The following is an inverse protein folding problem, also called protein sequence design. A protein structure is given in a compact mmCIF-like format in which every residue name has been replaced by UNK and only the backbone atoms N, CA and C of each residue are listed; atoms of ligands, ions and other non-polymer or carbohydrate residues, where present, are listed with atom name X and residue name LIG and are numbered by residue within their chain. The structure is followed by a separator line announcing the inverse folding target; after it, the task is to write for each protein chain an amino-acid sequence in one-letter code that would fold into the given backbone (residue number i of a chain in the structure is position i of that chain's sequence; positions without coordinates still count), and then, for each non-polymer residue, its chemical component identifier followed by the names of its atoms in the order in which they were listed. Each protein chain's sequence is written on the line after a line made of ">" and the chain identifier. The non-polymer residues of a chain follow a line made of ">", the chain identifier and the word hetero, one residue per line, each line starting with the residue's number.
data_IF_707444727006
#
_entry.id   IF_707444727006
#
_cell.length_a   1.000
_cell.length_b   1.000
_cell.length_c   1.000
_cell.angle_alpha   90.00
_cell.angle_beta   90.00
_cell.angle_gamma   90.00
#
_symmetry.space_group_name_H-M   'P 1'
#
loop_
_entity.id
_entity.type
_entity.pdbx_description
1 polymer ?
#
# COMPACT_ATOMS: atom_id res chain seq x y z
N UNK A 1 -24.00 -34.76 8.28
CA UNK A 1 -22.87 -35.12 8.36
C UNK A 1 -22.96 -34.61 6.91
N UNK A 2 -22.69 -33.85 5.89
CA UNK A 2 -22.22 -33.44 4.49
C UNK A 2 -21.55 -34.59 3.97
N UNK A 3 -22.51 -34.55 2.26
CA UNK A 3 -21.88 -35.98 1.55
C UNK A 3 -20.22 -35.81 1.51
N UNK A 4 -19.59 -34.93 1.25
CA UNK A 4 -18.09 -35.09 1.45
C UNK A 4 -17.21 -35.55 2.63
N UNK A 5 -17.94 -35.14 3.56
CA UNK A 5 -17.36 -35.61 4.97
C UNK A 5 -17.06 -36.86 4.67
N UNK A 6 -18.57 -37.40 4.59
CA UNK A 6 -19.00 -38.89 4.80
C UNK A 6 -18.03 -39.78 3.72
N UNK A 7 -17.63 -39.24 2.77
CA UNK A 7 -16.95 -39.88 1.74
C UNK A 7 -14.76 -39.77 2.29
N UNK A 8 -14.68 -38.68 3.02
CA UNK A 8 -13.47 -38.75 3.38
C UNK A 8 -13.30 -39.56 4.78
N UNK A 9 -14.38 -39.58 5.66
CA UNK A 9 -14.03 -40.21 6.93
C UNK A 9 -14.33 -41.74 6.14
N UNK A 10 -14.81 -42.38 5.44
CA UNK A 10 -14.87 -43.98 4.76
C UNK A 10 -13.51 -44.03 4.20
N UNK A 11 -12.96 -42.93 3.47
CA UNK A 11 -11.48 -43.42 3.48
C UNK A 11 -10.49 -42.95 4.37
N UNK A 12 -10.81 -42.47 5.42
CA UNK A 12 -9.86 -42.23 6.08
C UNK A 12 -10.03 -43.09 7.30
N UNK A 13 -10.74 -44.10 7.54
CA UNK A 13 -10.96 -44.85 8.34
C UNK A 13 -10.27 -46.35 9.01
N UNK A 14 -10.36 -47.14 7.43
CA UNK A 14 -9.51 -48.25 7.63
C UNK A 14 -8.15 -48.23 7.75
N UNK A 15 -7.59 -46.86 7.52
CA UNK A 15 -6.00 -46.22 8.20
C UNK A 15 -6.16 -46.08 9.52
N UNK A 16 -6.82 -45.46 10.06
CA UNK A 16 -6.66 -44.74 11.38
C UNK A 16 -6.94 -46.27 12.66
N UNK A 17 -8.04 -47.27 11.52
CA UNK A 17 -8.12 -48.78 11.95
C UNK A 17 -6.40 -49.72 12.70
N UNK A 18 -6.07 -49.42 11.04
CA UNK A 18 -4.99 -50.32 11.24
C UNK A 18 -3.99 -49.78 11.99
N UNK A 19 -3.83 -48.29 12.19
CA UNK A 19 -2.59 -47.45 13.14
C UNK A 19 -3.07 -47.59 14.22
N UNK A 20 -4.16 -47.61 14.40
CA UNK A 20 -4.65 -48.09 16.14
C UNK A 20 -4.57 -49.53 16.58
N UNK A 21 -4.66 -50.49 15.59
CA UNK A 21 -4.54 -52.15 15.89
C UNK A 21 -2.83 -52.03 16.27
N UNK A 22 -2.26 -51.38 15.22
CA UNK A 22 -0.56 -51.92 15.45
C UNK A 22 -0.36 -51.45 17.17
N UNK A 23 -0.59 -49.94 17.67
CA UNK A 23 -0.42 -49.32 18.60
C UNK A 23 -0.94 -50.58 19.71
N UNK A 24 -2.32 -50.79 20.00
CA UNK A 24 -3.06 -52.11 20.30
C UNK A 24 -2.24 -53.17 20.78
N UNK A 25 -1.19 -53.80 19.87
CA UNK A 25 -0.37 -54.62 19.41
C UNK A 25 0.95 -54.29 20.00
N UNK A 26 1.46 -53.03 20.69
CA UNK A 26 2.15 -52.93 21.45
C UNK A 26 1.84 -52.57 22.65
N UNK A 27 1.09 -52.02 22.67
CA UNK A 27 0.90 -51.98 24.22
C UNK A 27 0.53 -53.60 24.96
N UNK A 28 -0.18 -54.26 24.03
CA UNK A 28 -0.07 -55.88 24.49
C UNK A 28 1.12 -56.32 24.70
N UNK A 29 1.65 -56.43 24.02
CA UNK A 29 3.41 -56.82 24.43
C UNK A 29 3.99 -56.43 25.43
N UNK A 30 4.23 -55.09 25.76
CA UNK A 30 4.31 -54.42 26.59
C UNK A 30 3.83 -55.05 28.00
N UNK A 31 1.92 -55.32 28.13
CA UNK A 31 1.66 -55.55 28.76
C UNK A 31 2.14 -57.07 29.09
N UNK A 32 2.09 -58.25 28.49
CA UNK A 32 2.53 -59.36 28.34
C UNK A 32 4.22 -59.71 28.82
N UNK A 33 5.18 -58.94 28.30
CA UNK A 33 6.38 -58.59 28.87
C UNK A 33 6.68 -58.30 30.64
N UNK A 34 5.50 -56.55 30.56
CA UNK A 34 5.92 -56.92 32.11
C UNK A 34 5.49 -57.67 32.88
N UNK A 35 3.81 -58.54 32.79
CA UNK A 35 3.29 -59.86 33.18
C UNK A 35 4.95 -60.67 33.12
N UNK A 36 5.46 -61.27 32.37
CA UNK A 36 6.78 -62.24 32.70
C UNK A 36 7.89 -61.70 33.02
N UNK A 37 7.90 -60.58 33.00
CA UNK A 37 9.34 -59.84 34.17
C UNK A 37 8.95 -60.05 35.75
N UNK A 38 7.49 -59.77 36.09
CA UNK A 38 7.10 -59.96 37.33
C UNK A 38 7.18 -61.13 37.66
N UNK A 39 7.01 -62.00 37.04
CA UNK A 39 6.67 -63.41 37.22
C UNK A 39 8.06 -64.13 37.07
N UNK A 40 9.28 -63.74 36.52
CA UNK A 40 10.40 -63.68 36.18
C UNK A 40 10.89 -63.40 37.58
N UNK A 41 11.32 -62.41 38.24
CA UNK A 41 11.62 -61.78 39.43
C UNK A 41 11.16 -62.34 40.51
N UNK A 42 9.96 -62.25 40.59
CA UNK A 42 9.10 -62.27 41.83
C UNK A 42 8.37 -63.56 42.19
N UNK A 43 8.85 -64.93 41.50
CA UNK A 43 8.56 -66.11 41.56
C UNK A 43 7.22 -66.44 42.03
N UNK A 44 6.20 -65.79 41.71
CA UNK A 44 4.25 -65.70 42.09
C UNK A 44 4.21 -67.15 41.05
N UNK A 45 3.45 -68.01 41.78
CA UNK A 45 2.71 -69.34 40.86
C UNK A 45 1.61 -68.27 39.47
N UNK A 46 1.55 -69.14 38.73
CA UNK A 46 0.07 -68.10 37.13
C UNK A 46 -0.83 -68.15 38.16
N UNK A 47 -1.59 -67.19 39.53
CA UNK A 47 -2.46 -67.18 39.58
C UNK A 47 -3.58 -66.37 38.54
N UNK A 48 -4.56 -66.04 38.99
CA UNK A 48 -6.22 -65.59 38.38
C UNK A 48 -5.96 -63.99 37.65
N UNK A 49 -4.36 -63.35 38.48
CA UNK A 49 -4.34 -61.86 37.77
C UNK A 49 -3.75 -61.98 36.11
N UNK A 50 -2.86 -63.42 36.22
CA UNK A 50 -2.04 -63.20 35.07
C UNK A 50 -3.08 -64.22 33.88
N UNK A 51 -4.07 -64.41 34.18
CA UNK A 51 -4.94 -64.76 33.06
C UNK A 51 -5.99 -63.60 32.67
N UNK A 52 -6.05 -62.85 33.40
CA UNK A 52 -7.07 -61.83 33.38
C UNK A 52 -6.18 -60.80 32.32
N UNK A 53 -4.86 -61.02 32.78
CA UNK A 53 -3.96 -59.60 31.55
C UNK A 53 -3.81 -60.31 30.74
N UNK A 54 -3.58 -61.47 30.09
CA UNK A 54 -3.63 -62.24 29.11
C UNK A 54 -5.07 -62.26 28.13
N UNK A 55 -6.25 -61.92 28.92
CA UNK A 55 -7.44 -62.27 28.41
C UNK A 55 -7.62 -60.64 27.88
N UNK A 56 -7.16 -59.53 28.68
CA UNK A 56 -7.27 -58.19 28.10
C UNK A 56 -6.70 -58.21 26.84
N UNK A 57 -4.80 -58.46 27.13
CA UNK A 57 -3.82 -58.29 26.22
C UNK A 57 -4.09 -58.68 24.55
N UNK A 58 -4.92 -59.56 24.22
CA UNK A 58 -5.93 -59.86 23.41
C UNK A 58 -6.87 -59.20 22.90
N UNK A 59 -7.73 -58.35 23.60
CA UNK A 59 -8.77 -57.66 23.18
C UNK A 59 -8.33 -56.07 22.80
N UNK A 60 -7.14 -56.17 22.99
CA UNK A 60 -6.64 -54.64 23.09
C UNK A 60 -6.37 -54.06 21.36
N UNK A 61 -6.15 -54.72 20.92
CA UNK A 61 -5.78 -54.71 19.18
C UNK A 61 -7.00 -54.04 18.46
N UNK A 62 -8.03 -54.92 19.03
CA UNK A 62 -9.69 -54.96 18.15
C UNK A 62 -10.05 -53.72 18.98
N UNK A 63 -10.05 -53.48 20.20
CA UNK A 63 -10.30 -52.23 20.86
C UNK A 63 -10.19 -50.66 20.42
N UNK A 64 -8.27 -50.69 19.90
CA UNK A 64 -7.71 -49.49 19.72
C UNK A 64 -8.70 -49.30 18.35
N UNK A 65 -8.37 -50.82 17.18
CA UNK A 65 -8.73 -50.88 15.91
C UNK A 65 -10.29 -50.26 15.64
N UNK A 66 -10.86 -50.06 16.58
CA UNK A 66 -12.29 -50.29 16.60
C UNK A 66 -12.28 -48.56 16.80
N UNK A 67 -11.84 -48.35 18.17
CA UNK A 67 -11.37 -46.78 18.77
C UNK A 67 -10.93 -46.01 17.26
N UNK A 68 -10.43 -46.31 17.14
CA UNK A 68 -9.59 -45.80 16.06
C UNK A 68 -10.18 -45.73 14.34
N UNK A 69 -11.02 -46.56 14.08
CA UNK A 69 -12.13 -46.66 12.89
C UNK A 69 -13.03 -45.91 13.54
N UNK A 70 -13.93 -45.87 14.63
CA UNK A 70 -14.72 -44.57 15.05
C UNK A 70 -14.45 -43.23 14.88
N UNK A 71 -12.85 -42.89 15.16
CA UNK A 71 -12.44 -41.65 15.48
C UNK A 71 -12.32 -40.71 13.86
N UNK A 72 -12.47 -41.80 13.01
CA UNK A 72 -12.04 -41.50 11.41
C UNK A 72 -13.58 -40.54 11.16
N UNK A 73 -14.66 -40.92 12.07
CA UNK A 73 -16.22 -40.17 12.28
C UNK A 73 -16.45 -39.18 13.25
N UNK A 74 -15.49 -39.42 14.33
CA UNK A 74 -15.39 -38.21 15.19
C UNK A 74 -14.60 -37.38 15.29
N UNK A 75 -13.47 -36.99 14.91
CA UNK A 75 -12.28 -36.23 14.71
C UNK A 75 -12.48 -35.51 13.27
N UNK A 76 -12.99 -34.18 12.85
CA UNK A 76 -12.21 -33.63 12.00
C UNK A 76 -10.62 -33.30 12.26
N UNK A 77 -9.88 -33.80 12.07
CA UNK A 77 -8.49 -34.05 12.08
C UNK A 77 -7.86 -33.28 10.59
N UNK A 78 -7.58 -31.88 10.83
CA UNK A 78 -7.37 -31.64 9.17
C UNK A 78 -6.23 -31.89 8.66
N UNK A 79 -6.13 -32.17 7.52
CA UNK A 79 -5.06 -32.51 6.83
C UNK A 79 -4.77 -31.14 6.31
N UNK A 80 -3.36 -30.67 6.46
CA UNK A 80 -2.35 -30.06 6.36
C UNK A 80 -2.61 -29.83 4.60
N UNK A 81 -3.30 -28.96 4.52
CA UNK A 81 -3.57 -28.69 2.89
C UNK A 81 -2.42 -28.24 2.05
N UNK A 82 -1.79 -29.41 1.41
CA UNK A 82 -0.49 -28.83 -0.03
C UNK A 82 -0.41 -27.64 -0.51
N UNK A 83 -1.53 -27.54 -0.78
CA UNK A 83 -1.66 -26.08 -1.77
C UNK A 83 -2.39 -24.85 -0.80
N UNK A 84 -2.64 -24.71 0.02
CA UNK A 84 -2.95 -23.91 1.52
C UNK A 84 -4.19 -23.96 1.53
N UNK A 85 -4.85 -23.28 2.31
CA UNK A 85 -6.10 -23.65 3.51
C UNK A 85 -7.16 -22.23 2.61
N UNK A 86 -7.16 -22.15 1.63
CA UNK A 86 -7.81 -21.09 0.76
C UNK A 86 -9.18 -21.57 0.24
N UNK A 87 -10.32 -20.97 0.68
CA UNK A 87 -11.46 -21.59 0.91
C UNK A 87 -12.91 -20.28 0.15
N UNK A 88 -13.93 -20.33 -0.21
CA UNK A 88 -15.17 -19.54 -0.47
C UNK A 88 -15.56 -19.28 1.15
N UNK A 89 -15.91 -18.03 1.24
CA UNK A 89 -16.42 -17.86 2.69
C UNK A 89 -17.93 -18.19 2.57
N UNK A 90 -18.10 -18.64 4.04
CA UNK A 90 -19.74 -19.32 4.28
C UNK A 90 -20.87 -18.30 4.53
N UNK A 91 -21.74 -18.59 4.14
CA UNK A 91 -22.54 -17.41 4.83
C UNK A 91 -22.71 -16.70 6.12
N UNK A 92 -22.48 -17.34 7.07
CA UNK A 92 -22.27 -16.87 8.34
C UNK A 92 -20.90 -15.73 8.47
N UNK A 93 -19.83 -16.24 7.58
CA UNK A 93 -19.01 -15.14 7.18
C UNK A 93 -19.16 -13.60 6.18
N UNK A 94 -19.84 -13.84 5.30
CA UNK A 94 -20.40 -12.75 4.82
C UNK A 94 -21.37 -12.36 5.77
N UNK A 95 -22.51 -13.07 6.29
CA UNK A 95 -23.21 -11.96 7.47
C UNK A 95 -22.16 -11.04 8.07
N UNK A 96 -21.58 -11.24 8.85
CA UNK A 96 -20.06 -10.96 9.90
C UNK A 96 -19.55 -9.21 8.79
N UNK A 97 -19.46 -9.46 7.70
CA UNK A 97 -19.18 -8.35 6.59
C UNK A 97 -20.71 -7.41 5.87
N UNK A 98 -21.96 -8.01 6.21
CA UNK A 98 -22.89 -7.43 6.24
C UNK A 98 -23.77 -6.66 6.84
N UNK A 99 -23.39 -7.01 8.35
CA UNK A 99 -23.93 -6.77 9.91
C UNK A 99 -23.64 -5.16 10.06
N UNK A 100 -22.65 -4.39 9.52
CA UNK A 100 -22.39 -2.99 10.17
C UNK A 100 -22.81 -2.15 8.95
N UNK A 101 -23.44 -1.38 8.76
CA UNK A 101 -23.02 -0.09 7.63
C UNK A 101 -21.74 1.05 7.81
N UNK A 102 -21.01 0.53 8.73
CA UNK A 102 -19.82 1.25 8.51
C UNK A 102 -18.52 0.53 7.88
N UNK A 103 -17.50 0.88 7.53
CA UNK A 103 -16.21 0.66 6.49
C UNK A 103 -16.44 0.85 5.47
N UNK A 104 -15.47 0.28 4.19
CA UNK A 104 -15.04 0.63 3.20
C UNK A 104 -16.17 -0.86 2.71
N UNK A 105 -16.60 -0.63 1.61
CA UNK A 105 -17.61 -1.76 0.58
C UNK A 105 -16.79 -1.93 0.14
N UNK A 106 -16.68 -3.30 -0.10
CA UNK A 106 -15.68 -4.08 -0.97
C UNK A 106 -16.52 -5.02 -1.61
N UNK A 107 -17.70 -4.92 -1.65
CA UNK A 107 -18.76 -5.73 -2.92
C UNK A 107 -20.19 -6.00 -2.19
N UNK A 108 -20.44 -7.23 -2.86
CA UNK A 108 -22.37 -7.37 -2.57
C UNK A 108 -22.09 -9.52 -2.24
N UNK A 109 -23.04 -9.50 -1.30
CA UNK A 109 -23.33 -10.91 -1.71
C UNK A 109 -24.38 -11.03 -2.37
N UNK A 110 -24.32 -12.01 -3.23
CA UNK A 110 -24.44 -12.81 -4.29
C UNK A 110 -25.92 -13.39 -4.10
N UNK A 111 -26.18 -13.62 -2.65
CA UNK A 111 -27.15 -14.79 -2.65
C UNK A 111 -28.11 -13.56 -1.46
N UNK A 112 -27.65 -12.65 -1.08
CA UNK A 112 -28.77 -12.06 -0.23
C UNK A 112 -28.78 -10.20 -0.88
N UNK A 113 -27.53 -9.85 -1.55
CA UNK A 113 -27.69 -8.73 -2.19
C UNK A 113 -27.32 -7.68 -1.48
N UNK A 114 -27.22 -7.88 0.05
CA UNK A 114 -26.74 -7.11 1.57
C UNK A 114 -25.48 -6.33 0.82
N UNK A 115 -24.60 -5.30 0.89
CA UNK A 115 -23.72 -4.49 0.36
C UNK A 115 -22.57 -5.19 1.93
N UNK A 116 -21.31 -5.56 1.19
CA UNK A 116 -20.19 -6.20 2.00
C UNK A 116 -18.95 -5.38 2.71
N UNK A 117 -18.61 -5.19 3.59
CA UNK A 117 -17.96 -3.72 4.26
C UNK A 117 -16.77 -4.58 5.30
N UNK A 118 -15.44 -3.74 4.70
CA UNK A 118 -14.56 -4.11 5.70
C UNK A 118 -13.86 -2.81 6.47
N UNK A 119 -13.51 -2.68 8.01
CA UNK A 119 -13.25 -1.83 8.75
C UNK A 119 -12.38 -2.59 9.32
N UNK A 120 -11.30 -3.63 8.82
CA UNK A 120 -10.20 -4.06 9.37
C UNK A 120 -9.25 -3.00 8.99
N UNK A 121 -7.69 -3.15 9.81
CA UNK A 121 -6.66 -2.69 9.60
C UNK A 121 -5.51 -3.23 8.64
N UNK A 122 -6.49 -4.47 7.95
CA UNK A 122 -5.61 -4.18 6.61
C UNK A 122 -6.44 -3.29 5.46
N UNK A 123 -5.13 -3.29 4.47
CA UNK A 123 -5.68 -2.47 3.59
C UNK A 123 -5.95 -3.27 2.36
N UNK A 124 -6.70 -2.87 1.08
CA UNK A 124 -7.61 -3.33 -0.15
C UNK A 124 -6.75 -2.89 -1.01
N UNK A 125 -6.82 -4.47 -1.70
CA UNK A 125 -6.41 -4.38 -3.74
C UNK A 125 -7.63 -4.69 -4.71
N UNK A 126 -7.92 -4.15 -4.84
CA UNK A 126 -8.84 -4.54 -6.25
C UNK A 126 -8.39 -4.05 -7.75
N UNK A 127 -7.69 -5.99 -7.84
CA UNK A 127 -7.96 -6.33 -9.14
C UNK A 127 -8.90 -6.35 -10.17
N UNK A 128 -8.77 -5.60 -11.58
CA UNK A 128 -10.07 -5.77 -12.41
C UNK A 128 -9.29 -5.22 -13.49
N UNK A 129 -9.74 -5.96 -14.94
CA UNK A 129 -9.98 -5.67 -16.01
C UNK A 129 -10.38 -4.12 -16.25
N UNK A 130 -9.79 -3.43 -17.54
CA UNK A 130 -10.11 -2.16 -17.95
C UNK A 130 -11.69 -2.14 -18.31
N UNK A 131 -12.64 -1.24 -17.77
CA UNK A 131 -14.08 -1.08 -18.25
C UNK A 131 -14.81 -2.25 -17.47
N UNK A 132 -14.51 -3.31 -16.58
CA UNK A 132 -14.91 -3.81 -16.04
C UNK A 132 -16.02 -3.18 -14.39
N UNK A 133 -16.12 -1.94 -14.48
CA UNK A 133 -16.39 -1.57 -13.49
C UNK A 133 -16.08 -1.01 -11.74
N UNK A 134 -14.77 -1.61 -12.23
CA UNK A 134 -14.01 -0.99 -10.94
C UNK A 134 -14.61 0.77 -10.16
N UNK A 135 -14.34 1.71 -11.14
CA UNK A 135 -15.25 3.12 -10.52
C UNK A 135 -15.97 2.81 -10.09
N UNK A 136 -17.34 2.12 -10.36
CA UNK A 136 -18.75 2.14 -10.17
C UNK A 136 -19.26 1.12 -9.54
N UNK A 137 -18.21 0.07 -8.79
CA UNK A 137 -18.66 -1.20 -8.09
C UNK A 137 -17.71 -1.11 -6.68
N UNK A 138 -17.00 0.08 -6.57
CA UNK A 138 -16.07 0.08 -5.59
C UNK A 138 -15.46 1.43 -5.10
N UNK A 139 -14.73 2.33 -6.47
CA UNK A 139 -14.30 3.83 -5.84
C UNK A 139 -15.21 4.81 -5.47
N UNK A 140 -16.26 4.84 -6.60
CA UNK A 140 -17.16 5.73 -6.87
C UNK A 140 -18.57 5.47 -5.31
N UNK A 141 -18.69 4.23 -4.86
CA UNK A 141 -19.51 4.30 -3.79
C UNK A 141 -18.91 4.51 -2.18
N UNK A 142 -17.21 3.96 -2.34
CA UNK A 142 -16.35 4.32 -1.14
C UNK A 142 -16.44 6.02 -0.58
N UNK A 143 -16.30 6.47 -1.82
CA UNK A 143 -15.79 7.96 -1.99
C UNK A 143 -17.62 8.49 -1.54
N UNK A 144 -18.37 8.02 -2.06
CA UNK A 144 -19.76 8.61 -1.88
C UNK A 144 -20.48 8.48 -0.10
N UNK A 145 -19.61 7.32 0.95
CA UNK A 145 -19.97 6.68 1.85
C UNK A 145 -18.81 6.73 3.00
N UNK A 146 -17.68 6.82 2.73
CA UNK A 146 -17.08 6.72 3.52
C UNK A 146 -17.08 8.32 4.29
N UNK A 147 -17.45 7.98 5.80
CA UNK A 147 -17.39 9.05 6.46
C UNK A 147 -15.75 9.25 7.12
N UNK A 148 -15.03 9.57 6.37
CA UNK A 148 -13.42 9.49 6.84
C UNK A 148 -12.79 10.58 6.08
N UNK A 149 -11.62 11.26 6.18
CA UNK A 149 -10.97 11.96 5.94
C UNK A 149 -10.29 10.73 4.40
N UNK A 150 -9.95 11.40 3.17
CA UNK A 150 -9.73 10.72 2.00
C UNK A 150 -8.56 11.69 1.10
N UNK A 151 -7.42 10.42 0.83
CA UNK A 151 -6.52 10.97 -0.48
C UNK A 151 -7.02 10.29 -1.24
N UNK A 152 -7.52 11.17 -2.92
CA UNK A 152 -7.81 10.17 -3.82
C UNK A 152 -6.64 10.23 -4.95
N UNK A 153 -6.22 9.46 -5.80
CA UNK A 153 -5.76 9.60 -7.18
C UNK A 153 -6.98 9.56 -7.84
N UNK A 154 -6.95 10.87 -8.65
CA UNK A 154 -8.09 10.43 -9.64
C UNK A 154 -7.29 10.68 -11.16
N UNK A 155 -7.18 9.65 -11.93
CA UNK A 155 -6.39 10.46 -13.36
C UNK A 155 -7.32 10.98 -14.27
N UNK A 156 -8.56 10.42 -14.16
CA UNK A 156 -9.34 11.11 -15.23
C UNK A 156 -10.46 12.36 -14.89
N UNK A 157 -10.12 12.71 -13.64
CA UNK A 157 -10.94 13.72 -12.82
C UNK A 157 -12.21 13.20 -12.35
N UNK A 158 -13.01 11.57 -12.93
CA UNK A 158 -14.25 11.33 -12.99
C UNK A 158 -14.72 11.37 -11.73
N UNK A 159 -13.94 10.86 -10.49
CA UNK A 159 -14.05 10.37 -9.20
C UNK A 159 -14.29 11.82 -8.84
N UNK A 160 -13.56 12.79 -9.03
CA UNK A 160 -13.69 14.42 -8.44
C UNK A 160 -14.83 15.17 -8.56
N UNK A 161 -15.41 14.64 -10.45
CA UNK A 161 -16.75 15.12 -10.79
C UNK A 161 -17.76 14.76 -10.40
N UNK A 162 -17.80 13.13 -10.42
CA UNK A 162 -18.98 12.42 -9.58
C UNK A 162 -19.16 12.70 -8.33
N UNK A 163 -17.98 12.81 -7.41
CA UNK A 163 -18.37 12.53 -6.00
C UNK A 163 -17.65 14.19 -4.96
N UNK A 164 -17.10 14.92 -5.92
CA UNK A 164 -16.98 16.12 -4.86
C UNK A 164 -18.11 16.82 -4.09
N UNK A 165 -18.88 17.19 -4.95
CA UNK A 165 -20.09 17.41 -3.70
C UNK A 165 -20.71 16.60 -2.78
N UNK A 166 -20.55 15.61 -2.73
CA UNK A 166 -20.89 14.55 -1.72
C UNK A 166 -19.88 14.39 -0.41
N UNK A 167 -18.65 14.72 -0.84
CA UNK A 167 -17.48 14.57 -0.46
C UNK A 167 -17.32 15.91 0.75
N UNK A 168 -17.94 16.52 0.11
CA UNK A 168 -18.23 18.19 0.68
C UNK A 168 -19.16 18.39 1.94
N UNK A 169 -19.95 17.62 2.69
CA UNK A 169 -20.84 17.04 3.07
C UNK A 169 -19.95 16.57 4.51
N UNK A 170 -18.90 15.39 3.98
CA UNK A 170 -18.53 15.06 5.36
C UNK A 170 -17.38 16.44 5.94
N UNK A 171 -16.87 16.98 4.92
CA UNK A 171 -15.87 18.21 5.16
C UNK A 171 -14.79 19.11 3.79
N UNK A 172 -14.23 19.47 4.18
CA UNK A 172 -13.22 20.46 2.83
C UNK A 172 -12.93 19.73 2.16
N UNK A 173 -13.02 20.45 0.59
CA UNK A 173 -12.63 19.31 -0.23
C UNK A 173 -11.49 19.96 -0.82
N UNK A 174 -10.39 19.82 -1.17
CA UNK A 174 -9.30 19.80 -1.98
C UNK A 174 -8.86 19.66 -3.56
N UNK A 175 -9.12 20.13 -4.37
CA UNK A 175 -8.43 19.54 -5.26
C UNK A 175 -7.37 20.21 -5.78
N UNK A 176 -6.58 19.08 -6.45
CA UNK A 176 -5.43 19.60 -7.42
C UNK A 176 -5.40 19.06 -8.37
N UNK A 177 -5.96 20.45 -9.31
CA UNK A 177 -5.79 20.06 -10.77
C UNK A 177 -5.22 21.12 -11.76
N UNK A 178 -3.82 20.94 -11.47
CA UNK A 178 -2.75 21.32 -12.75
C UNK A 178 -3.75 21.93 -14.06
N UNK A 179 -4.25 20.96 -14.73
CA UNK A 179 -4.48 21.56 -16.02
C UNK A 179 -6.22 21.43 -16.40
N UNK A 180 -6.52 21.85 -15.12
CA UNK A 180 -8.29 22.17 -14.98
C UNK A 180 -9.49 21.06 -15.70
N UNK A 181 -8.68 19.78 -15.74
CA UNK A 181 -9.26 18.47 -15.98
C UNK A 181 -10.88 18.47 -15.79
N UNK A 182 -10.84 18.93 -14.43
CA UNK A 182 -12.38 18.83 -13.90
C UNK A 182 -13.29 20.09 -13.83
N UNK A 183 -12.47 21.39 -14.58
CA UNK A 183 -13.05 22.24 -14.36
C UNK A 183 -13.55 23.02 -13.35
N UNK A 184 -12.56 22.74 -12.16
CA UNK A 184 -13.30 22.97 -10.67
C UNK A 184 -11.81 23.73 -10.15
N UNK A 185 -12.08 24.82 -9.47
CA UNK A 185 -11.03 25.78 -8.57
C UNK A 185 -9.88 24.99 -8.23
N UNK A 186 -9.01 24.67 -8.66
CA UNK A 186 -7.61 24.18 -7.87
C UNK A 186 -6.97 24.36 -6.96
N UNK A 187 -7.11 23.98 -5.71
CA UNK A 187 -6.11 24.24 -4.72
C UNK A 187 -4.50 23.82 -5.08
N UNK A 188 -3.80 24.51 -3.88
CA UNK A 188 -2.44 24.86 -4.34
C UNK A 188 -1.90 23.67 -2.81
N UNK A 189 -0.80 23.10 -2.95
CA UNK A 189 0.45 22.85 -1.77
C UNK A 189 1.51 22.72 -2.03
N UNK A 190 2.33 23.88 -1.30
CA UNK A 190 3.58 23.93 -1.46
C UNK A 190 4.40 22.66 -0.44
N UNK A 191 5.26 22.23 -0.55
CA UNK A 191 5.84 21.28 -0.04
C UNK A 191 6.93 21.87 0.89
N UNK A 192 7.33 23.05 0.68
CA UNK A 192 8.11 23.94 1.37
C UNK A 192 7.81 24.48 2.42
N UNK A 193 6.44 24.39 2.65
CA UNK A 193 6.04 25.38 3.95
C UNK A 193 5.85 24.46 5.28
N UNK A 194 6.36 23.48 4.64
CA UNK A 194 5.93 22.02 5.69
C UNK A 194 7.50 21.69 6.61
N UNK A 195 8.43 22.65 6.30
CA UNK A 195 9.62 22.09 6.53
C UNK A 195 9.92 23.77 7.66
N UNK A 196 10.37 23.22 8.95
CA UNK A 196 10.69 23.86 10.10
C UNK A 196 12.06 24.62 9.88
N UNK A 197 12.30 25.92 9.60
CA UNK A 197 13.83 26.36 9.38
C UNK A 197 14.42 26.65 10.58
N UNK A 198 13.68 26.57 11.67
CA UNK A 198 14.67 26.20 12.93
C UNK A 198 14.90 24.93 13.56
N UNK A 199 13.92 23.91 13.07
CA UNK A 199 14.08 22.49 13.38
C UNK A 199 15.33 21.98 13.64
N UNK A 200 16.03 21.10 13.65
CA UNK A 200 16.94 20.18 14.19
C UNK A 200 16.81 19.45 13.37
N UNK A 201 16.15 19.20 12.71
CA UNK A 201 16.11 17.81 11.51
C UNK A 201 16.00 18.34 9.96
N UNK A 202 15.69 20.10 10.28
CA UNK A 202 15.67 20.55 8.42
C UNK A 202 16.66 20.14 7.59
N UNK A 203 18.20 19.61 8.01
CA UNK A 203 18.47 18.78 6.57
C UNK A 203 17.98 17.45 5.98
N UNK A 204 18.04 16.52 6.94
CA UNK A 204 17.08 15.45 6.99
C UNK A 204 15.80 15.72 6.06
N UNK A 205 15.03 16.51 6.47
CA UNK A 205 13.61 16.98 5.71
C UNK A 205 13.92 17.67 4.25
N UNK A 206 14.90 18.79 4.23
CA UNK A 206 15.40 18.58 3.23
C UNK A 206 15.82 17.84 2.02
N UNK A 207 16.92 16.35 2.65
CA UNK A 207 17.22 15.73 1.67
C UNK A 207 15.62 14.43 1.38
N UNK A 208 14.84 14.28 2.35
CA UNK A 208 13.36 13.79 2.15
C UNK A 208 12.66 14.14 0.85
N UNK A 209 12.81 15.76 0.94
CA UNK A 209 12.01 16.27 -0.33
C UNK A 209 12.89 15.86 -1.41
N UNK A 210 13.99 16.03 -1.47
CA UNK A 210 14.89 15.73 -2.50
C UNK A 210 14.77 14.06 -3.35
N UNK A 211 14.56 13.14 -2.46
CA UNK A 211 14.56 12.35 -2.48
C UNK A 211 12.78 11.47 -3.38
N UNK A 212 12.17 11.99 -3.13
CA UNK A 212 10.72 12.22 -3.75
C UNK A 212 10.84 12.74 -4.98
N UNK A 213 11.67 13.99 -5.58
CA UNK A 213 11.98 14.70 -6.69
C UNK A 213 12.92 13.73 -7.75
N UNK A 214 13.49 13.37 -7.25
CA UNK A 214 14.98 12.21 -7.67
C UNK A 214 14.33 11.11 -8.07
N UNK A 215 13.78 10.45 -9.15
CA UNK A 215 13.55 9.21 -9.46
C UNK A 215 14.88 7.96 -9.65
N UNK A 216 15.04 7.07 -9.41
CA UNK A 216 15.86 5.83 -9.83
C UNK A 216 14.82 4.86 -10.14
N UNK A 217 15.43 5.33 -11.91
CA UNK A 217 13.83 4.07 -12.58
C UNK A 217 14.87 2.45 -12.51
N UNK A 218 14.47 1.79 -12.01
CA UNK A 218 14.65 0.36 -11.28
C UNK A 218 15.52 0.06 -12.90
N UNK A 219 16.87 -0.53 -12.59
CA UNK A 219 17.52 -1.15 -13.56
C UNK A 219 18.65 0.05 -14.53
N UNK A 220 18.55 1.07 -14.06
CA UNK A 220 19.51 2.65 -15.11
C UNK A 220 20.84 2.46 -14.00
N UNK A 221 21.71 1.37 -14.27
CA UNK A 221 22.82 1.65 -13.22
C UNK A 221 23.73 2.67 -13.45
N UNK A 222 23.84 3.03 -14.58
CA UNK A 222 24.79 4.25 -15.10
C UNK A 222 24.36 5.54 -14.87
N UNK A 223 23.31 5.87 -14.08
CA UNK A 223 22.91 6.98 -13.57
C UNK A 223 23.22 7.17 -12.16
N UNK A 224 23.20 6.45 -11.85
CA UNK A 224 22.60 6.55 -9.81
C UNK A 224 24.13 7.47 -9.10
N UNK A 225 25.11 7.46 -9.44
CA UNK A 225 25.82 8.41 -8.98
C UNK A 225 25.63 9.76 -9.26
N UNK A 226 24.96 10.30 -10.58
CA UNK A 226 24.37 11.64 -11.18
C UNK A 226 23.32 11.89 -10.07
N UNK A 227 22.55 10.95 -9.75
CA UNK A 227 21.39 10.91 -9.11
C UNK A 227 21.24 11.50 -7.67
N UNK A 228 22.22 10.12 -7.22
CA UNK A 228 23.27 10.47 -5.57
C UNK A 228 23.23 12.32 -5.16
N UNK A 229 24.03 12.96 -6.43
CA UNK A 229 24.73 14.09 -6.38
C UNK A 229 23.70 15.10 -6.34
N UNK A 230 23.08 14.58 -7.59
CA UNK A 230 21.60 15.51 -8.05
C UNK A 230 20.68 15.86 -6.84
N UNK A 231 20.72 14.51 -5.73
CA UNK A 231 19.72 14.64 -5.12
C UNK A 231 20.38 15.29 -3.87
N UNK A 232 21.68 15.32 -3.62
CA UNK A 232 22.10 16.49 -2.68
C UNK A 232 22.39 17.63 -2.81
N UNK A 233 22.48 18.15 -4.41
CA UNK A 233 22.44 19.61 -4.79
C UNK A 233 20.83 20.03 -4.46
N UNK A 234 19.92 19.50 -4.89
CA UNK A 234 18.73 19.63 -4.56
C UNK A 234 18.25 19.64 -3.28
N UNK A 235 18.27 19.22 -2.62
CA UNK A 235 18.53 18.95 -0.64
C UNK A 235 19.13 20.59 -0.46
N UNK A 236 20.32 21.25 -0.60
CA UNK A 236 20.90 22.18 -0.90
C UNK A 236 20.38 23.07 -0.86
N UNK A 237 19.90 22.95 -2.17
CA UNK A 237 19.08 24.93 -2.83
C UNK A 237 17.89 24.90 -1.50
N UNK A 238 17.13 23.68 -1.69
CA UNK A 238 16.03 23.19 -0.80
C UNK A 238 16.73 24.38 0.70
N UNK A 239 17.34 24.04 1.20
CA UNK A 239 17.66 24.21 2.18
C UNK A 239 18.16 25.67 2.35
N UNK A 240 18.65 26.08 1.27
CA UNK A 240 18.92 27.49 1.22
C UNK A 240 17.36 28.35 1.42
N UNK A 241 16.66 27.70 0.07
CA UNK A 241 15.66 28.53 -0.17
C UNK A 241 14.32 28.65 1.50
N UNK A 242 14.60 27.79 2.07
CA UNK A 242 13.37 27.60 3.12
C UNK A 242 14.14 28.56 4.03
N UNK A 243 15.16 28.90 4.18
CA UNK A 243 16.08 29.64 5.70
C UNK A 243 16.09 30.93 5.01
N UNK A 244 16.55 31.05 4.20
CA UNK A 244 17.34 32.59 3.31
C UNK A 244 16.34 33.13 2.20
N UNK A 245 15.59 32.60 1.79
CA UNK A 245 14.79 33.36 0.85
C UNK A 245 13.61 34.25 1.60
N UNK A 246 13.03 35.13 0.95
CA UNK A 246 11.92 35.94 1.42
C UNK A 246 10.38 35.28 1.27
N UNK A 247 9.98 35.27 2.05
CA UNK A 247 8.72 33.66 2.11
C UNK A 247 8.02 33.89 1.02
N UNK A 248 7.44 34.52 0.24
CA UNK A 248 7.00 34.78 -1.35
C UNK A 248 7.94 33.81 -2.50
N UNK A 249 8.88 33.78 -2.15
CA UNK A 249 10.05 33.02 -3.28
C UNK A 249 10.66 31.38 -2.02
N UNK A 250 9.87 31.10 -1.41
CA UNK A 250 10.16 29.84 -0.46
C UNK A 250 9.11 28.09 -1.07
N UNK A 251 9.70 28.24 -2.31
CA UNK A 251 8.60 27.21 -3.16
C UNK A 251 9.84 26.40 -4.43
N UNK A 252 9.35 25.21 -4.57
CA UNK A 252 10.07 24.97 -5.69
C UNK A 252 10.39 25.29 -7.16
N UNK A 253 9.12 26.75 -7.16
CA UNK A 253 10.07 27.42 -8.84
C UNK A 253 10.83 28.24 -8.49
N UNK A 254 11.10 28.19 -7.17
CA UNK A 254 12.86 28.94 -6.58
C UNK A 254 13.83 27.98 -6.97
N UNK A 255 13.72 27.09 -6.48
CA UNK A 255 14.36 25.97 -6.91
C UNK A 255 14.91 25.69 -8.16
N UNK A 256 13.77 25.78 -8.97
CA UNK A 256 14.11 26.13 -10.37
C UNK A 256 14.68 26.86 -11.14
N UNK A 257 14.48 27.83 -10.92
CA UNK A 257 15.10 29.17 -11.34
C UNK A 257 16.50 28.98 -10.88
N UNK A 258 17.10 28.26 -9.33
CA UNK A 258 18.25 28.61 -9.44
C UNK A 258 19.22 27.35 -10.23
N UNK A 259 18.59 26.25 -10.15
CA UNK A 259 19.33 25.08 -11.24
C UNK A 259 19.20 25.72 -12.41
N UNK A 260 18.40 26.77 -12.82
CA UNK A 260 18.20 27.16 -14.27
C UNK A 260 19.03 28.42 -14.39
N UNK A 261 19.67 29.24 -13.41
CA UNK A 261 20.96 30.25 -13.68
C UNK A 261 22.00 29.94 -14.49
N UNK A 262 22.16 30.74 -15.53
CA UNK A 262 23.68 30.89 -16.12
C UNK A 262 24.87 30.93 -15.40
N UNK A 263 25.67 30.02 -16.00
CA UNK A 263 26.77 29.60 -15.09
C UNK A 263 27.30 30.61 -14.17
N UNK A 264 28.01 31.53 -14.68
CA UNK A 264 28.21 32.82 -13.59
C UNK A 264 27.28 33.33 -12.38
N UNK A 265 25.70 33.17 -13.02
CA UNK A 265 25.22 33.81 -11.79
C UNK A 265 24.77 32.87 -10.67
N UNK A 266 24.84 31.39 -11.42
CA UNK A 266 24.76 30.27 -10.68
C UNK A 266 26.57 30.06 -9.87
N UNK A 267 27.63 30.64 -10.03
CA UNK A 267 28.70 30.24 -9.34
C UNK A 267 28.53 31.11 -8.51
N UNK A 268 28.17 32.71 -8.60
CA UNK A 268 27.54 33.81 -7.87
C UNK A 268 26.81 33.92 -6.45
N UNK A 269 25.62 32.81 -7.03
CA UNK A 269 24.73 32.53 -5.54
C UNK A 269 25.62 31.23 -4.86
N UNK A 270 26.26 30.25 -5.60
CA UNK A 270 27.09 29.24 -4.75
C UNK A 270 28.57 30.23 -3.78
N UNK A 271 28.54 31.37 -4.40
CA UNK A 271 29.91 32.19 -3.46
C UNK A 271 29.03 33.12 -2.37
N UNK A 272 27.75 33.04 -2.56
CA UNK A 272 26.82 34.05 -1.61
C UNK A 272 26.93 33.12 -0.55
N UNK A 273 26.00 31.48 -1.42
CA UNK A 273 25.74 30.42 -0.06
C UNK A 273 27.04 29.85 0.45
N UNK A 274 28.51 30.28 0.35
CA UNK A 274 29.36 30.12 1.35
C UNK A 274 30.04 31.16 1.86
N UNK A 275 29.07 32.16 2.32
CA UNK A 275 29.43 32.98 2.89
C UNK A 275 28.07 33.29 4.17
N UNK A 276 27.24 32.10 4.22
CA UNK A 276 26.32 31.94 5.43
C UNK A 276 26.31 30.88 6.74
N UNK A 277 26.52 31.81 7.35
CA UNK A 277 26.80 30.82 9.01
C UNK A 277 24.97 30.09 9.35
N UNK A 278 24.08 30.42 8.95
CA UNK A 278 22.98 30.22 8.91
C UNK A 278 22.22 27.96 9.02
N UNK A 279 21.74 28.04 10.00
CA UNK A 279 21.76 26.30 10.26
C UNK A 279 22.83 25.80 10.61
N UNK A 280 23.79 26.19 11.34
CA UNK A 280 25.13 26.15 11.49
C UNK A 280 26.13 25.91 10.57
N UNK A 281 26.16 26.90 9.37
CA UNK A 281 27.34 26.60 8.27
C UNK A 281 26.66 25.60 7.25
N UNK A 282 25.58 24.64 7.40
CA UNK A 282 25.06 23.64 6.87
C UNK A 282 25.42 24.62 4.99
N UNK A 283 24.73 25.53 4.99
CA UNK A 283 24.31 26.12 3.62
C UNK A 283 26.04 26.20 3.08
N UNK A 284 27.18 26.70 3.85
CA UNK A 284 27.98 27.28 3.72
C UNK A 284 28.83 25.98 3.01
N UNK A 285 28.55 25.09 3.85
CA UNK A 285 29.31 23.13 3.50
C UNK A 285 28.65 22.77 2.05
N UNK A 286 27.72 23.15 1.99
CA UNK A 286 26.42 22.37 0.60
C UNK A 286 27.10 23.08 -0.65
N UNK A 287 27.49 24.35 -0.04
CA UNK A 287 28.31 25.40 -1.62
C UNK A 287 29.74 24.70 -1.89
N UNK A 288 30.42 24.65 -0.74
CA UNK A 288 31.88 24.10 -1.14
C UNK A 288 31.72 22.77 -1.17
N UNK A 289 30.73 21.90 -1.11
CA UNK A 289 30.69 20.59 -1.80
C UNK A 289 30.76 20.54 -3.37
N UNK A 290 29.72 21.28 -3.76
CA UNK A 290 29.59 21.51 -5.32
C UNK A 290 30.89 22.12 -6.20
N UNK A 291 31.33 23.06 -5.79
CA UNK A 291 32.49 23.67 -5.74
C UNK A 291 33.89 23.36 -5.97
N UNK A 292 33.67 22.59 -4.76
CA UNK A 292 35.19 21.51 -4.50
C UNK A 292 34.94 20.47 -5.75
N UNK A 293 34.03 20.55 -6.94
CA UNK A 293 33.79 19.01 -7.90
C UNK A 293 34.97 19.67 -9.49
N UNK A 294 34.76 18.66 -9.57
CA UNK A 294 35.55 19.36 -11.25
C UNK A 294 34.37 19.85 -12.14
N UNK A 295 35.09 20.38 -12.40
CA UNK A 295 33.94 21.36 -13.98
C UNK A 295 32.80 20.13 -14.60
N UNK A 296 33.86 19.04 -15.18
CA UNK A 296 33.14 18.27 -15.74
C UNK A 296 31.87 17.37 -14.83
N UNK A 297 32.20 16.97 -13.31
CA UNK A 297 31.55 16.36 -12.54
C UNK A 297 30.55 17.32 -12.28
N UNK A 298 30.77 18.73 -11.97
CA UNK A 298 29.58 19.91 -11.82
C UNK A 298 28.80 20.17 -12.44
N UNK A 299 29.09 19.86 -13.96
CA UNK A 299 27.56 20.09 -14.86
C UNK A 299 26.96 18.77 -14.98
N UNK A 300 27.79 17.85 -14.98
CA UNK A 300 26.58 16.59 -14.71
C UNK A 300 26.09 16.16 -13.62
N UNK A 301 26.12 16.71 -12.60
CA UNK A 301 25.22 17.29 -11.71
C UNK A 301 24.36 17.96 -11.65
N UNK A 302 24.21 18.98 -11.97
CA UNK A 302 23.93 20.07 -12.02
C UNK A 302 22.76 19.31 -13.81
N UNK A 303 23.46 19.06 -14.60
CA UNK A 303 22.22 18.36 -15.80
C UNK A 303 21.55 17.07 -14.77
N UNK A 304 21.72 16.76 -14.43
CA UNK A 304 20.81 15.55 -13.57
C UNK A 304 20.09 15.84 -12.88
N UNK A 305 20.57 16.93 -11.91
CA UNK A 305 19.49 17.83 -11.51
C UNK A 305 17.88 18.24 -11.81
N UNK A 306 18.45 19.12 -13.13
CA UNK A 306 17.75 19.97 -14.13
C UNK A 306 16.52 18.92 -14.40
N UNK A 307 17.60 17.87 -15.14
CA UNK A 307 16.52 16.42 -15.68
C UNK A 307 15.46 16.52 -14.43
N UNK A 308 15.68 16.03 -13.59
CA UNK A 308 14.21 15.85 -12.65
C UNK A 308 13.34 16.60 -11.83
N UNK A 309 13.82 18.24 -12.53
CA UNK A 309 13.10 19.16 -11.86
C UNK A 309 12.33 19.86 -13.11
N UNK A 310 12.55 19.27 -14.56
CA UNK A 310 12.12 19.89 -15.65
C UNK A 310 10.84 20.43 -15.55
N UNK A 311 9.52 19.25 -14.60
CA UNK A 311 8.20 19.60 -14.75
C UNK A 311 8.29 20.67 -14.23
N UNK A 312 8.57 21.27 -13.49
CA UNK A 312 8.52 22.94 -12.86
C UNK A 312 8.66 23.96 -13.92
N UNK A 313 9.31 23.65 -14.99
CA UNK A 313 9.76 24.94 -15.88
C UNK A 313 7.50 24.95 -16.27
N UNK A 314 6.78 24.06 -16.26
CA UNK A 314 5.55 24.08 -16.39
C UNK A 314 4.99 25.75 -15.72
N UNK A 315 4.18 26.80 -15.90
CA UNK A 315 3.38 27.29 -14.51
C UNK A 315 2.48 26.65 -14.28
N UNK A 316 1.76 26.21 -15.04
CA UNK A 316 0.44 25.32 -14.03
C UNK A 316 0.81 24.40 -13.18
N UNK A 317 2.23 23.92 -13.28
CA UNK A 317 2.82 22.89 -12.13
C UNK A 317 3.08 24.34 -10.50
N UNK A 318 3.93 25.28 -11.00
CA UNK A 318 4.47 26.67 -10.26
C UNK A 318 3.09 26.83 -9.84
N UNK A 319 1.63 27.29 -10.15
CA UNK A 319 0.99 27.45 -10.00
C UNK A 319 0.37 26.62 -8.52
N UNK A 320 0.46 24.97 -8.52
CA UNK A 320 -0.50 24.53 -7.86
C UNK A 320 0.74 24.07 -6.42
N UNK A 321 1.80 24.35 -6.76
CA UNK A 321 3.10 24.17 -5.92
C UNK A 321 3.48 25.64 -4.92
N UNK A 322 3.19 26.88 -5.28
CA UNK A 322 2.99 27.83 -5.03
C UNK A 322 2.94 28.27 -3.47
N UNK A 323 1.78 28.20 -2.94
CA UNK A 323 0.97 28.13 -1.97
C UNK A 323 0.65 26.35 -1.23
N UNK A 324 0.33 26.99 -0.06
CA UNK A 324 -0.67 25.90 0.38
C UNK A 324 -2.10 26.26 0.87
N UNK A 325 -3.17 25.66 0.68
CA UNK A 325 -4.57 25.86 1.08
C UNK A 325 -4.28 24.97 2.06
N UNK A 326 -4.02 23.81 2.31
CA UNK A 326 -4.25 23.01 3.25
C UNK A 326 -3.13 22.03 3.75
N UNK A 327 -3.10 21.44 4.75
CA UNK A 327 -1.80 20.50 5.62
C UNK A 327 -2.60 18.91 5.25
N UNK A 328 -1.35 18.32 5.06
CA UNK A 328 -1.80 16.67 5.32
C UNK A 328 -2.31 16.25 6.66
N UNK A 329 -1.36 16.56 7.57
CA UNK A 329 -1.65 16.42 8.99
C UNK A 329 -2.87 16.82 9.19
N UNK A 330 -3.63 17.43 8.82
CA UNK A 330 -5.22 18.45 9.01
C UNK A 330 -5.83 17.09 9.07
N UNK A 331 -5.91 16.22 7.97
CA UNK A 331 -6.87 15.18 7.49
C UNK A 331 -6.95 14.23 8.86
N UNK A 332 -6.01 14.35 9.93
CA UNK A 332 -5.78 13.27 10.86
C UNK A 332 -7.01 13.87 12.56
N UNK A 333 -7.35 15.04 12.13
CA UNK A 333 -7.90 15.94 13.03
C UNK A 333 -9.22 16.05 12.24
N UNK A 334 -9.43 16.51 11.38
CA UNK A 334 -10.76 16.92 10.91
C UNK A 334 -11.30 15.87 9.40
N UNK A 335 -12.58 15.85 9.17
CA UNK A 335 -12.48 14.65 7.88
C UNK A 335 -12.34 16.01 6.85
N UNK A 336 -11.29 14.99 5.82
CA UNK A 336 -10.86 16.41 4.40
C UNK A 336 -10.77 15.41 3.34
N UNK A 337 -11.05 15.60 2.16
CA UNK A 337 -10.92 15.15 1.00
C UNK A 337 -9.32 15.77 0.23
N UNK A 338 -8.75 14.89 -0.31
CA UNK A 338 -7.86 15.42 -1.17
C UNK A 338 -7.68 14.59 -2.63
N UNK A 339 -8.14 15.50 -3.50
CA UNK A 339 -8.11 14.71 -4.89
C UNK A 339 -6.91 15.41 -5.41
N UNK A 340 -6.04 14.00 -6.52
CA UNK A 340 -4.94 14.53 -6.95
C UNK A 340 -5.15 13.90 -8.28
N UNK A 341 -5.32 15.21 -9.28
CA UNK A 341 -5.95 14.84 -10.39
C UNK A 341 -4.47 14.96 -11.65
N UNK A 342 -4.30 13.65 -12.39
CA UNK A 342 -3.04 13.85 -13.34
C UNK A 342 -3.74 13.04 -14.14
N UNK A 343 -4.36 13.55 -15.62
CA UNK A 343 -4.70 12.74 -17.30
C UNK A 343 -2.95 11.86 -17.20
N UNK A 344 -4.04 10.65 -17.72
CA UNK A 344 -2.73 9.66 -18.25
C UNK A 344 -1.93 9.82 -19.48
N UNK A 345 -2.48 11.05 -20.35
CA UNK A 345 -1.07 11.70 -21.46
C UNK A 345 -0.35 11.80 -20.53
N UNK A 346 -0.25 13.11 -19.50
CA UNK A 346 0.67 13.50 -18.88
C UNK A 346 1.17 13.17 -17.38
N UNK A 347 0.74 11.81 -17.60
CA UNK A 347 1.56 10.63 -15.99
C UNK A 347 2.86 10.76 -16.46
N UNK A 348 3.21 10.27 -17.40
CA UNK A 348 4.75 10.53 -17.40
C UNK A 348 5.60 11.08 -17.68
N UNK A 349 5.28 13.05 -17.81
CA UNK A 349 5.89 13.86 -17.91
C UNK A 349 5.71 14.31 -15.82
N UNK A 350 4.94 14.13 -15.50
CA UNK A 350 4.30 14.81 -14.15
C UNK A 350 4.31 13.64 -12.90
N UNK A 351 4.27 12.20 -13.05
CA UNK A 351 4.28 11.05 -12.05
C UNK A 351 5.29 12.20 -10.70
N UNK A 352 6.24 12.38 -10.96
CA UNK A 352 7.08 12.94 -10.01
C UNK A 352 6.17 14.24 -9.16
N UNK A 353 5.83 14.86 -9.56
CA UNK A 353 4.29 15.82 -8.80
C UNK A 353 3.85 14.65 -8.06
N UNK A 354 2.76 13.82 -8.65
CA UNK A 354 2.08 12.78 -7.75
C UNK A 354 2.72 12.01 -6.87
N UNK A 355 4.39 11.20 -7.11
CA UNK A 355 5.29 11.00 -5.62
C UNK A 355 5.71 11.67 -5.01
N UNK A 356 5.85 13.01 -5.16
CA UNK A 356 6.19 14.03 -4.27
C UNK A 356 4.68 14.39 -3.53
N UNK A 357 3.82 14.45 -3.74
CA UNK A 357 2.39 14.72 -3.04
C UNK A 357 2.13 13.40 -1.92
N UNK A 358 2.31 12.49 -2.30
CA UNK A 358 2.16 11.10 -1.75
C UNK A 358 3.25 11.11 -0.76
N UNK A 359 4.52 10.97 -1.10
CA UNK A 359 5.27 10.82 -0.27
C UNK A 359 5.49 11.98 1.56
N UNK A 360 5.00 13.29 0.41
CA UNK A 360 5.00 14.24 1.68
C UNK A 360 3.51 14.36 2.80
N UNK A 361 2.40 13.50 2.05
CA UNK A 361 1.31 13.38 2.99
C UNK A 361 1.98 12.05 3.84
N UNK A 362 2.35 10.89 3.29
CA UNK A 362 2.90 10.14 3.96
C UNK A 362 3.35 10.34 5.11
N UNK A 363 4.20 11.19 5.15
CA UNK A 363 5.21 11.77 6.14
C UNK A 363 4.73 12.68 7.06
N UNK A 364 3.83 13.26 6.53
CA UNK A 364 3.46 14.08 7.63
C UNK A 364 2.26 13.17 8.42
N UNK A 365 1.40 12.39 7.72
CA UNK A 365 0.91 11.41 8.45
C UNK A 365 1.71 10.84 9.79
N UNK A 366 3.12 10.11 9.50
CA UNK A 366 3.67 10.00 10.36
C UNK A 366 4.47 10.29 11.45
N UNK A 367 4.66 11.80 10.87
CA UNK A 367 5.21 13.00 12.13
C UNK A 367 4.35 13.41 13.00
N UNK A 368 3.28 13.74 12.35
CA UNK A 368 2.16 14.10 13.56
C UNK A 368 1.55 12.88 14.58
N UNK A 369 2.10 13.55 15.68
CA UNK A 369 1.48 12.27 16.79
C UNK A 369 -0.13 12.18 17.08
N UNK A 370 -1.15 12.89 16.58
CA UNK A 370 -2.21 12.25 16.59
C UNK A 370 -2.69 11.03 15.86
N UNK A 371 -3.80 10.48 16.89
CA UNK A 371 -4.42 9.33 16.67
C UNK A 371 -6.04 10.17 15.81
N UNK A 372 -6.50 9.72 14.33
CA UNK A 372 -7.49 9.85 13.70
C UNK A 372 -8.47 8.87 14.60
N UNK A 373 -9.91 9.56 14.85
CA UNK A 373 -10.51 8.54 15.00
C UNK A 373 -11.07 7.67 14.08
N UNK A 374 -10.75 7.83 12.59
CA UNK A 374 -11.10 7.39 11.58
C UNK A 374 -9.27 7.06 10.75
N UNK A 375 -9.01 5.49 10.52
CA UNK A 375 -7.65 6.19 9.88
C UNK A 375 -8.11 6.72 8.23
N UNK A 376 -7.08 7.63 7.63
CA UNK A 376 -7.18 8.31 6.48
C UNK A 376 -7.41 7.27 5.53
N UNK A 377 -8.19 7.39 4.45
CA UNK A 377 -8.15 6.41 3.11
C UNK A 377 -7.48 7.24 1.94
N UNK A 378 -6.22 6.23 1.92
CA UNK A 378 -5.75 6.41 0.32
C UNK A 378 -6.39 5.87 -0.67
N UNK A 379 -6.77 6.06 -1.76
CA UNK A 379 -7.58 5.82 -2.62
C UNK A 379 -6.62 5.91 -3.67
N UNK A 380 -5.70 4.92 -4.38
CA UNK A 380 -4.89 4.93 -4.99
C UNK A 380 -5.41 4.17 -6.17
N UNK A 381 -5.93 5.16 -7.43
CA UNK A 381 -6.27 4.65 -8.33
C UNK A 381 -5.56 4.81 -9.42
N UNK A 382 -5.61 3.46 -10.64
CA UNK A 382 -4.20 3.15 -11.39
C UNK A 382 -2.62 3.13 -10.45
N UNK A 383 -2.76 2.69 -9.23
CA UNK A 383 -1.61 2.88 -8.60
C UNK A 383 0.02 2.34 -9.08
N UNK A 384 -0.60 1.15 -10.11
CA UNK A 384 1.25 0.45 -10.83
C UNK A 384 1.36 1.61 -11.59
N UNK A 385 1.25 3.00 -11.91
CA UNK A 385 1.51 4.53 -12.58
C UNK A 385 2.38 5.09 -11.82
N UNK A 386 2.31 5.21 -10.22
CA UNK A 386 3.53 5.80 -9.23
C UNK A 386 4.82 5.40 -9.62
N UNK A 387 4.83 4.45 -10.09
CA UNK A 387 6.15 3.54 -10.14
C UNK A 387 6.86 2.90 -8.63
N UNK A 388 8.08 2.77 -8.41
CA UNK A 388 8.56 2.04 -7.01
C UNK A 388 8.63 3.66 -6.08
N UNK A 389 7.87 3.31 -5.30
CA UNK A 389 8.02 4.54 -4.04
C UNK A 389 9.01 3.77 -2.74
N UNK A 390 10.28 4.44 -3.23
CA UNK A 390 11.43 4.41 -2.32
C UNK A 390 11.18 5.01 -1.11
N UNK A 391 10.97 4.57 0.08
CA UNK A 391 11.50 5.41 1.70
C UNK A 391 13.05 5.24 2.41
N UNK A 392 13.62 6.47 2.14
CA UNK A 392 14.78 6.31 3.03
C UNK A 392 14.34 6.58 4.21
N UNK A 393 15.17 6.12 5.45
CA UNK A 393 14.67 6.02 6.52
C UNK A 393 14.18 4.76 7.44
N UNK A 394 15.74 4.52 8.05
CA UNK A 394 16.09 3.93 9.37
C UNK A 394 14.48 3.83 10.56
N UNK A 395 13.85 4.32 10.73
CA UNK A 395 12.43 3.77 11.66
C UNK A 395 11.08 3.64 10.78
N UNK A 396 10.86 3.28 9.38
CA UNK A 396 9.56 2.71 9.17
C UNK A 396 9.72 1.81 8.69
N UNK A 397 9.65 0.89 9.21
CA UNK A 397 9.86 -0.87 8.44
C UNK A 397 8.93 -0.74 7.21
N UNK A 398 8.68 -1.30 6.41
CA UNK A 398 8.18 -1.70 5.37
C UNK A 398 9.30 -2.78 4.42
N UNK A 399 9.11 -4.02 5.06
CA UNK A 399 10.16 -5.27 4.37
C UNK A 399 9.38 -6.47 3.44
N UNK A 400 9.44 -6.85 2.42
CA UNK A 400 8.95 -8.18 1.64
C UNK A 400 9.42 -8.45 1.18
N UNK A 401 10.05 -10.14 1.08
CA UNK A 401 9.07 -11.48 1.88
C UNK A 401 9.97 -11.92 2.23
N UNK A 402 9.45 -12.93 3.33
CA UNK A 402 9.87 -14.31 3.23
C UNK A 402 9.50 -15.15 5.19
N UNK A 403 8.71 -15.74 4.74
CA UNK A 403 8.34 -16.91 5.81
C UNK A 403 8.67 -16.27 7.77
N UNK A 404 6.90 -16.77 8.51
CA UNK A 404 7.19 -17.00 9.82
C UNK A 404 6.68 -16.50 10.86
N UNK A 405 5.71 -15.74 11.37
CA UNK A 405 5.13 -15.45 12.73
C UNK A 405 6.21 -15.74 14.18
N UNK A 406 6.26 -15.34 14.93
CA UNK A 406 5.72 -15.62 16.19
C UNK A 406 4.66 -14.24 17.07
N UNK A 407 3.87 -14.38 17.74
CA UNK A 407 2.68 -13.16 18.45
C UNK A 407 3.29 -12.46 19.27
N UNK A 408 2.75 -11.06 19.06
CA UNK A 408 2.65 -9.98 20.58
C UNK A 408 3.45 -8.88 19.94
N UNK A 409 2.84 -8.06 18.92
CA UNK A 409 2.71 -6.41 19.01
C UNK A 409 1.96 -6.16 17.80
N UNK A 410 1.59 -4.60 18.00
CA UNK A 410 0.43 -3.85 17.55
C UNK A 410 1.23 -3.95 15.81
N UNK A 411 0.36 -4.54 14.32
CA UNK A 411 0.82 -4.61 13.18
C UNK A 411 -0.36 -4.55 12.65
N UNK A 412 0.01 -3.06 11.45
CA UNK A 412 -0.90 -2.87 10.09
C UNK A 412 0.38 -3.56 9.20
N UNK A 413 -0.64 -4.66 8.32
CA UNK A 413 -0.14 -5.42 7.24
C UNK A 413 -0.40 -5.55 6.04
N UNK A 414 0.57 -5.17 5.09
CA UNK A 414 0.22 -5.45 3.47
C UNK A 414 1.08 -5.85 2.55
N UNK A 415 0.93 -6.52 1.74
CA UNK A 415 1.86 -6.82 0.52
C UNK A 415 1.29 -6.35 -0.83
N UNK A 416 1.84 -5.64 -2.26
CA UNK A 416 1.81 -5.42 -3.55
C UNK A 416 2.67 -5.38 -4.22
N UNK A 417 2.61 -6.98 -5.40
CA UNK A 417 3.68 -7.62 -6.00
C UNK A 417 3.27 -7.19 -7.68
N UNK A 418 4.31 -5.85 -8.18
CA UNK A 418 3.99 -5.85 -9.45
C UNK A 418 4.63 -6.86 -10.56
N UNK A 419 3.70 -7.86 -10.82
CA UNK A 419 4.55 -8.57 -12.39
C UNK A 419 4.47 -7.87 -13.55
N UNK A 420 5.74 -7.41 -14.13
CA UNK A 420 5.62 -7.20 -15.63
C UNK A 420 6.45 -8.71 -16.46
N UNK A 421 5.94 -9.34 -16.72
CA UNK A 421 6.10 -10.92 -17.48
C UNK A 421 7.18 -10.62 -18.39
N UNK A 422 7.97 -10.21 -19.03
CA UNK A 422 8.48 -10.30 -19.88
C UNK A 422 9.05 -11.90 -20.42
N UNK A 423 7.84 -12.64 -20.97
CA UNK A 423 8.80 -13.52 -21.93
C UNK A 423 7.69 -14.01 -23.77
N UNK A 424 8.32 -13.65 -24.40
CA UNK A 424 7.92 -14.38 -26.08
C UNK A 424 6.80 -15.03 -25.82
N UNK A 425 5.86 -14.20 -26.82
CA UNK A 425 5.33 -14.72 -27.35
C UNK A 425 4.51 -14.00 -28.71
N UNK A 426 4.85 -14.42 -29.96
CA UNK A 426 4.65 -13.13 -30.79
C UNK A 426 2.91 -13.11 -30.92
N UNK A 427 2.60 -12.03 -31.08
CA UNK A 427 1.65 -11.72 -31.77
C UNK A 427 1.61 -10.24 -32.10
N UNK A 428 1.74 -9.98 -33.80
CA UNK A 428 1.72 -8.87 -34.04
C UNK A 428 0.61 -8.55 -34.36
N UNK A 429 0.45 -6.87 -33.82
CA UNK A 429 -0.67 -6.28 -34.28
C UNK A 429 -0.25 -4.48 -35.20
N UNK A 430 -0.29 -4.79 -36.25
CA UNK A 430 0.25 -4.39 -37.02
C UNK A 430 -1.16 -2.61 -36.78
N UNK A 431 -0.88 -1.57 -36.34
CA UNK A 431 -1.57 -0.45 -36.74
C UNK A 431 -0.88 0.70 -37.51
N UNK A 432 -2.28 0.55 -38.51
CA UNK A 432 -2.23 1.46 -39.50
C UNK A 432 -2.56 3.37 -39.06
N UNK A 433 -1.94 4.38 -39.47
CA UNK A 433 -1.78 5.68 -39.17
C UNK A 433 -3.48 5.61 -39.41
N UNK A 434 -4.39 5.99 -39.11
CA UNK A 434 -5.03 7.41 -39.19
C UNK A 434 -5.27 8.94 -38.85
N UNK A 435 -4.72 9.52 -39.80
CA UNK A 435 -4.33 11.22 -39.42
C UNK A 435 -6.19 11.42 -39.49
N UNK A 436 -6.54 12.22 -38.85
CA UNK A 436 -7.82 13.09 -38.93
C UNK A 436 -7.91 13.70 -37.39
N UNK A 437 -8.13 15.21 -37.35
CA UNK A 437 -9.18 16.15 -36.97
C UNK A 437 -8.79 16.39 -35.01
N UNK A 438 -7.82 17.44 -34.71
CA UNK A 438 -8.23 17.90 -33.50
C UNK A 438 -9.66 18.79 -33.47
N UNK A 439 -10.40 17.98 -32.04
CA UNK A 439 -11.76 18.59 -31.49
C UNK A 439 -11.23 18.91 -29.78
N UNK A 440 -11.54 20.28 -29.32
CA UNK A 440 -11.04 20.72 -27.99
C UNK A 440 -12.50 19.37 -27.62
N UNK A 441 -12.14 19.39 -26.04
CA UNK A 441 -13.07 18.86 -24.99
C UNK A 441 -14.18 19.27 -24.97
N UNK A 442 -15.34 18.77 -25.24
CA UNK A 442 -16.74 19.50 -24.93
C UNK A 442 -16.95 18.99 -23.55
N UNK A 443 -17.47 19.68 -22.55
CA UNK A 443 -17.90 19.10 -21.83
C UNK A 443 -19.13 18.80 -21.39
N UNK A 444 -19.82 17.43 -21.62
CA UNK A 444 -20.85 16.29 -21.46
C UNK A 444 -20.49 15.25 -20.85
N UNK A 445 -21.27 15.27 -19.74
CA UNK A 445 -20.86 13.96 -18.91
C UNK A 445 -21.76 12.46 -19.82
N UNK A 446 -20.67 11.84 -19.93
CA UNK A 446 -21.53 10.61 -20.38
C UNK A 446 -22.73 10.36 -20.19
N UNK A 447 -23.04 9.20 -20.54
CA UNK A 447 -25.16 8.77 -20.13
C UNK A 447 -25.06 7.65 -19.19
N UNK A 448 -23.94 7.23 -18.97
CA UNK A 448 -24.18 6.17 -17.63
C UNK A 448 -23.59 6.31 -16.48
N UNK A 449 -23.17 7.76 -16.10
CA UNK A 449 -23.21 8.89 -14.66
C UNK A 449 -24.37 9.23 -14.40
N UNK A 450 -25.75 9.20 -15.31
CA UNK A 450 -26.66 9.97 -14.49
C UNK A 450 -28.08 9.65 -13.99
N UNK A 451 -27.88 8.18 -13.54
CA UNK A 451 -28.53 7.63 -12.81
C UNK A 451 -28.29 7.13 -11.49
N UNK A 452 -26.93 7.29 -11.02
CA UNK A 452 -26.34 6.82 -10.02
C UNK A 452 -26.91 7.73 -9.18
N UNK A 453 -26.50 8.94 -9.54
CA UNK A 453 -26.52 10.49 -9.08
C UNK A 453 -28.50 10.67 -7.98
N UNK A 454 -29.25 10.13 -9.40
CA UNK A 454 -30.42 10.71 -8.84
C UNK A 454 -31.04 9.53 -7.27
N UNK A 455 -30.03 8.25 -7.34
CA UNK A 455 -30.57 7.42 -5.97
C UNK A 455 -30.27 7.56 -4.89
N UNK A 456 -29.60 8.96 -4.60
CA UNK A 456 -29.58 8.97 -3.00
C UNK A 456 -29.32 10.57 -2.77
N UNK A 457 -30.51 10.87 -3.12
CA UNK A 457 -31.29 12.55 -2.97
C UNK A 457 -32.09 12.03 -2.32
N UNK A 458 -32.91 11.35 -1.49
CA UNK A 458 -34.00 10.92 -0.79
C UNK A 458 -33.92 11.37 0.97
N UNK A 459 -33.97 12.57 1.39
CA UNK A 459 -33.71 12.26 2.92
C UNK A 459 -35.56 11.44 3.65
N UNK A 460 -34.90 10.77 4.48
CA UNK A 460 -35.93 10.21 5.20
C UNK A 460 -37.10 10.84 5.89
N UNK A 461 -38.29 10.41 5.53
CA UNK A 461 -39.71 10.53 6.14
C UNK A 461 -39.88 10.03 7.34
#
# INVERSE_FOLDING_TARGET
>A
MTFPRLLKSIVKAPFMAIASAIFGVLIAALLLLASFLIHLIGGFEQGQISQIVHAVAKQLPLVFGVGGFVSAFATDAPIAAVFGSARWATGRELQKLSAKDDGLLTGRDPTTGKLLRYDGPAHLMTMAPTRTGKGVGTIIPNLLTADRSVICIDPKGENTVVTGRAREQFGPVHILDPFGVTCKHSAAFNPLDMLDPDGLDIAEDANTLADALVFDEPGMTGDAHWNEEAKALIADLILKIVIAESPGRRNLSTLREYLTLAPERFLGLLARMQDMDEAGGLIARAANRHLGKSDREAAGVLSAAQRHTHFLDSPRMTAVLGRSDFRFADLKRNNATVFLVLPPDRLSTYSRWLRLLITQSLTDMARDPASPARPVLYLLDEFAALGHLARHGSHGRLWCPALADPPGAPWVSWPAMVSSSGRSSRISISCAPLMGAEREPSCRMPPSFRSLASMISKPPN
#
